data_IF_092171422247
#
_entry.id   IF_092171422247
#
_cell.length_a   1.000
_cell.length_b   1.000
_cell.length_c   1.000
_cell.angle_alpha   90.00
_cell.angle_beta   90.00
_cell.angle_gamma   90.00
#
_symmetry.space_group_name_H-M   'P 1'
#
loop_
_entity.id
_entity.type
_entity.pdbx_description
1 polymer ?
#
# COMPACT_ATOMS: atom_id res chain seq x y z
N UNK A 1 2.80 -43.31 -31.13
CA UNK A 1 3.05 -41.35 -30.94
C UNK A 1 3.49 -41.44 -29.80
N UNK A 2 5.55 -40.59 -29.68
CA UNK A 2 6.10 -40.70 -28.58
C UNK A 2 5.58 -38.99 -27.97
N UNK A 3 6.16 -38.84 -26.50
CA UNK A 3 6.16 -38.01 -25.75
C UNK A 3 5.52 -37.43 -24.55
N UNK A 4 5.84 -37.15 -23.54
CA UNK A 4 7.47 -36.92 -23.09
C UNK A 4 7.37 -36.68 -21.47
N UNK A 5 7.62 -36.89 -20.84
CA UNK A 5 8.32 -36.64 -19.33
C UNK A 5 9.79 -37.35 -18.92
N UNK A 6 10.63 -37.52 -19.29
CA UNK A 6 11.83 -37.64 -19.74
C UNK A 6 12.81 -37.29 -20.57
N UNK A 7 12.52 -36.02 -20.18
CA UNK A 7 13.99 -35.02 -20.98
C UNK A 7 14.10 -33.93 -19.88
N UNK A 8 14.40 -34.15 -19.26
CA UNK A 8 15.48 -32.50 -18.11
C UNK A 8 16.31 -33.25 -17.15
N UNK A 9 16.63 -34.90 -16.71
CA UNK A 9 17.97 -35.01 -15.57
C UNK A 9 18.51 -35.33 -16.47
N UNK A 10 19.37 -35.33 -17.64
CA UNK A 10 20.39 -36.19 -18.20
C UNK A 10 21.46 -35.37 -18.94
N UNK A 11 21.41 -33.96 -18.74
CA UNK A 11 22.33 -32.08 -19.01
C UNK A 11 23.12 -32.18 -18.13
N UNK A 12 23.07 -32.34 -16.91
CA UNK A 12 23.92 -32.14 -15.74
C UNK A 12 25.21 -32.89 -15.04
N UNK A 13 24.85 -34.56 -16.06
CA UNK A 13 25.73 -35.34 -15.28
C UNK A 13 27.21 -35.76 -16.16
N UNK A 14 26.85 -34.98 -17.60
CA UNK A 14 28.17 -35.39 -18.78
C UNK A 14 29.08 -34.32 -18.75
N UNK A 15 29.26 -33.50 -17.84
CA UNK A 15 30.47 -32.05 -18.27
C UNK A 15 31.20 -31.78 -16.93
N UNK A 16 31.35 -33.31 -15.87
CA UNK A 16 32.45 -32.83 -14.40
C UNK A 16 33.41 -34.06 -15.20
N UNK A 17 33.09 -34.87 -16.42
CA UNK A 17 34.33 -35.96 -16.18
C UNK A 17 35.21 -35.37 -17.55
N UNK A 18 35.50 -34.72 -18.42
CA UNK A 18 36.63 -34.17 -18.86
C UNK A 18 38.03 -33.35 -18.38
N UNK A 19 38.16 -32.54 -17.14
CA UNK A 19 38.47 -32.11 -16.56
C UNK A 19 39.68 -32.75 -15.37
N UNK A 20 39.69 -34.28 -15.51
CA UNK A 20 40.70 -35.08 -15.00
C UNK A 20 42.02 -35.41 -15.34
N UNK A 21 42.15 -35.22 -16.39
CA UNK A 21 43.33 -35.74 -16.80
C UNK A 21 44.56 -34.48 -17.58
N UNK A 22 44.72 -33.96 -16.75
CA UNK A 22 46.43 -33.07 -16.89
C UNK A 22 46.46 -32.47 -15.93
N UNK A 23 48.12 -33.05 -15.27
CA UNK A 23 49.06 -32.54 -14.35
C UNK A 23 48.89 -33.07 -12.69
N UNK A 24 50.22 -33.18 -12.27
CA UNK A 24 50.40 -33.98 -11.56
C UNK A 24 49.92 -33.61 -9.63
N UNK A 25 49.80 -33.38 -8.67
CA UNK A 25 49.63 -33.54 -6.92
C UNK A 25 51.42 -32.77 -6.57
N UNK A 26 51.33 -31.12 -6.58
CA UNK A 26 52.27 -30.83 -6.03
C UNK A 26 52.33 -29.27 -6.38
N UNK A 27 51.28 -28.17 -5.22
CA UNK A 27 52.20 -27.41 -4.64
C UNK A 27 50.91 -26.73 -3.41
N UNK A 28 50.94 -27.43 -2.18
CA UNK A 28 49.94 -27.07 -1.43
C UNK A 28 51.22 -25.55 -0.89
N UNK A 29 50.61 -24.81 0.03
CA UNK A 29 50.95 -23.39 1.04
C UNK A 29 51.35 -22.40 0.07
N UNK A 30 50.37 -21.48 0.15
CA UNK A 30 51.25 -19.97 0.04
C UNK A 30 50.38 -19.04 -0.39
N UNK A 31 48.66 -19.37 0.01
CA UNK A 31 47.57 -17.70 0.01
C UNK A 31 46.22 -18.06 0.76
N UNK A 32 46.47 -18.82 2.00
CA UNK A 32 45.38 -18.58 3.32
C UNK A 32 46.42 -18.14 4.22
N UNK A 33 46.42 -16.58 4.31
CA UNK A 33 46.08 -16.21 5.95
C UNK A 33 44.61 -16.10 6.21
N UNK A 34 44.51 -16.40 7.35
CA UNK A 34 42.90 -16.36 8.45
C UNK A 34 42.52 -15.16 8.73
N UNK A 35 41.84 -14.60 7.89
CA UNK A 35 41.01 -13.45 8.05
C UNK A 35 40.50 -13.24 9.16
N UNK A 36 41.25 -12.93 10.50
CA UNK A 36 40.62 -12.83 11.71
C UNK A 36 38.84 -12.25 11.86
N UNK A 37 38.02 -13.38 12.42
CA UNK A 37 36.76 -13.20 12.53
C UNK A 37 36.08 -12.13 13.89
N UNK A 38 36.04 -10.70 12.71
CA UNK A 38 35.02 -10.42 13.06
C UNK A 38 33.50 -10.47 13.13
N UNK A 39 32.75 -11.38 13.84
CA UNK A 39 31.27 -11.82 14.04
C UNK A 39 30.62 -10.48 14.29
N UNK A 40 30.65 -9.51 12.97
CA UNK A 40 29.14 -8.78 12.96
C UNK A 40 28.32 -9.85 12.35
N UNK A 41 27.61 -10.74 13.35
CA UNK A 41 26.31 -11.75 13.02
C UNK A 41 25.35 -10.79 12.79
N UNK A 42 25.51 -10.26 11.84
CA UNK A 42 23.88 -9.54 11.17
C UNK A 42 23.34 -10.31 11.04
N UNK A 43 22.04 -10.35 12.33
CA UNK A 43 20.82 -11.33 12.40
C UNK A 43 20.18 -10.89 11.23
N UNK A 44 19.83 -12.05 10.18
CA UNK A 44 19.55 -12.53 9.39
C UNK A 44 17.63 -12.20 10.27
N UNK A 45 17.12 -11.19 10.36
CA UNK A 45 15.78 -11.27 10.81
C UNK A 45 15.23 -11.84 9.65
N UNK A 46 14.61 -13.08 9.75
CA UNK A 46 14.40 -13.82 8.92
C UNK A 46 12.91 -13.02 8.87
N UNK A 47 12.21 -12.59 7.79
CA UNK A 47 10.90 -12.15 7.43
C UNK A 47 9.94 -13.27 8.13
N UNK A 48 9.03 -12.67 9.17
CA UNK A 48 8.08 -13.82 9.65
C UNK A 48 7.04 -13.92 7.92
N UNK A 49 6.55 -15.25 8.69
CA UNK A 49 5.48 -15.46 7.43
C UNK A 49 4.39 -14.57 7.38
N UNK A 50 4.16 -14.23 6.20
CA UNK A 50 2.84 -12.75 5.76
C UNK A 50 2.04 -13.67 6.50
N UNK A 51 0.88 -13.07 7.33
CA UNK A 51 -0.56 -13.19 8.53
C UNK A 51 -1.51 -13.15 7.14
N UNK A 52 -2.02 -14.79 6.98
CA UNK A 52 -3.39 -14.94 6.44
C UNK A 52 -4.03 -14.43 7.00
N UNK A 53 -5.50 -13.70 6.35
CA UNK A 53 -6.22 -13.45 6.56
C UNK A 53 -7.36 -14.48 7.30
N UNK A 54 -8.00 -13.79 8.42
CA UNK A 54 -9.24 -14.71 8.93
C UNK A 54 -10.19 -15.05 8.01
N UNK A 55 -10.83 -16.21 8.07
CA UNK A 55 -11.64 -16.96 7.70
C UNK A 55 -12.66 -16.16 7.42
N UNK A 56 -13.85 -15.28 8.53
CA UNK A 56 -14.66 -14.52 8.05
C UNK A 56 -14.04 -13.30 7.02
N UNK A 57 -12.75 -12.49 7.11
CA UNK A 57 -12.67 -11.01 6.69
C UNK A 57 -12.12 -11.54 4.86
N UNK A 58 -13.17 -10.61 4.33
CA UNK A 58 -13.37 -10.62 3.13
C UNK A 58 -12.88 -9.50 2.48
N UNK A 59 -11.58 -9.46 1.61
CA UNK A 59 -10.79 -8.50 0.56
C UNK A 59 -10.67 -8.65 -0.81
N UNK A 60 -10.94 -7.54 -1.38
CA UNK A 60 -10.64 -7.31 -2.48
C UNK A 60 -10.50 -5.86 -2.95
N UNK A 61 -9.19 -5.81 -4.01
CA UNK A 61 -8.65 -4.89 -4.33
C UNK A 61 -9.63 -4.57 -5.55
N UNK A 62 -9.98 -3.04 -6.09
CA UNK A 62 -10.55 -2.74 -7.18
C UNK A 62 -9.20 -1.87 -7.93
N UNK A 63 -9.53 -1.35 -9.00
CA UNK A 63 -8.57 -0.57 -9.99
C UNK A 63 -9.68 -0.14 -10.98
N UNK A 64 -8.83 1.21 -10.99
CA UNK A 64 -9.64 2.69 -11.89
C UNK A 64 -8.52 2.79 -12.55
N UNK A 65 -8.59 2.45 -14.20
CA UNK A 65 -7.72 2.71 -14.99
C UNK A 65 -7.08 4.18 -15.33
N UNK A 66 -8.06 5.33 -15.23
CA UNK A 66 -7.75 6.27 -16.17
C UNK A 66 -6.98 7.21 -15.06
N UNK A 67 -7.38 7.26 -13.30
CA UNK A 67 -6.30 7.39 -12.27
C UNK A 67 -5.44 6.70 -11.96
N UNK A 68 -5.13 5.53 -11.79
CA UNK A 68 -4.39 4.55 -11.83
C UNK A 68 -4.72 4.12 -10.16
N UNK A 69 -6.15 4.86 -9.70
CA UNK A 69 -6.56 4.42 -8.16
C UNK A 69 -7.43 2.83 -7.87
N UNK A 70 -6.44 2.77 -6.68
CA UNK A 70 -6.88 1.21 -6.30
C UNK A 70 -7.80 1.78 -5.11
N UNK A 71 -9.17 0.87 -5.02
CA UNK A 71 -10.13 1.16 -4.26
C UNK A 71 -10.46 -0.30 -3.57
N UNK A 72 -10.30 0.19 -2.56
CA UNK A 72 -10.25 -1.32 -1.25
C UNK A 72 -11.84 -2.01 -0.53
N UNK A 73 -12.11 -2.96 -1.12
CA UNK A 73 -13.73 -3.79 -0.31
C UNK A 73 -13.42 -4.28 1.04
N UNK A 74 -13.57 -4.12 1.89
CA UNK A 74 -13.66 -5.32 2.86
C UNK A 74 -14.91 -5.42 3.57
N UNK A 75 -14.70 -6.77 4.02
CA UNK A 75 -16.40 -6.98 4.66
C UNK A 75 -16.10 -8.24 5.68
N UNK A 76 -17.11 -8.19 6.65
CA UNK A 76 -17.12 -9.38 7.63
C UNK A 76 -18.13 -10.06 7.33
N UNK A 77 -17.80 -11.18 6.73
CA UNK A 77 -18.76 -12.40 5.64
C UNK A 77 -19.76 -12.69 6.89
N UNK A 78 -19.87 -12.79 8.31
CA UNK A 78 -20.87 -13.18 9.11
C UNK A 78 -22.03 -12.20 9.54
N UNK A 79 -21.79 -10.82 9.57
CA UNK A 79 -22.32 -9.99 9.53
C UNK A 79 -22.92 -8.98 8.54
N UNK A 80 -21.91 -9.89 6.67
CA UNK A 80 -21.93 -9.14 6.51
C UNK A 80 -21.91 -7.41 6.24
N UNK A 81 -21.39 -6.82 7.42
CA UNK A 81 -21.13 -5.04 7.35
C UNK A 81 -19.86 -5.16 6.75
N UNK A 82 -19.83 -4.35 5.51
CA UNK A 82 -18.75 -4.11 4.87
C UNK A 82 -18.31 -2.19 4.48
N UNK A 83 -17.04 -2.13 4.48
CA UNK A 83 -16.26 -0.65 3.98
C UNK A 83 -15.96 -0.40 2.58
N UNK A 84 -15.69 0.18 1.93
CA UNK A 84 -15.04 0.51 1.28
C UNK A 84 -13.96 1.74 0.98
N UNK A 85 -12.68 1.53 0.89
CA UNK A 85 -11.66 2.66 0.73
C UNK A 85 -11.44 3.25 -0.66
N UNK A 86 -11.49 4.39 -0.46
CA UNK A 86 -10.77 5.30 -1.70
C UNK A 86 -11.82 4.86 -3.20
N UNK A 87 -13.27 4.89 -3.24
CA UNK A 87 -13.91 4.91 -3.95
C UNK A 87 -13.96 6.11 -5.18
N UNK A 88 -14.05 5.65 -6.26
CA UNK A 88 -13.93 6.53 -7.46
C UNK A 88 -15.38 7.05 -7.90
N UNK A 89 -15.77 7.91 -8.67
CA UNK A 89 -16.84 8.38 -8.69
C UNK A 89 -17.14 7.50 -10.00
N UNK A 90 -16.66 7.34 -11.19
CA UNK A 90 -16.79 6.92 -12.84
C UNK A 90 -17.00 5.27 -12.21
N UNK A 91 -16.79 4.74 -11.18
CA UNK A 91 -16.67 3.44 -10.62
C UNK A 91 -17.33 3.27 -9.35
N UNK A 92 -18.02 4.29 -8.74
CA UNK A 92 -19.34 3.83 -7.92
C UNK A 92 -20.43 2.89 -8.11
N UNK A 93 -20.64 2.91 -9.39
CA UNK A 93 -22.19 1.81 -10.08
C UNK A 93 -21.39 0.15 -10.18
N UNK A 94 -19.89 0.16 -10.64
CA UNK A 94 -19.45 -0.91 -10.30
C UNK A 94 -19.26 -1.59 -8.83
N UNK A 95 -19.17 -0.65 -8.02
CA UNK A 95 -18.73 -0.82 -6.71
C UNK A 95 -19.82 -1.21 -6.18
N UNK A 96 -20.78 -0.34 -6.16
CA UNK A 96 -22.36 -0.78 -5.63
C UNK A 96 -23.01 -2.07 -5.85
N UNK A 97 -22.62 -2.07 -7.26
CA UNK A 97 -23.24 -3.74 -7.92
C UNK A 97 -23.11 -5.14 -7.58
N UNK A 98 -21.43 -5.31 -7.19
CA UNK A 98 -20.12 -5.46 -6.77
C UNK A 98 -20.86 -5.92 -4.96
N UNK A 99 -20.73 -5.20 -4.39
CA UNK A 99 -21.49 -4.98 -3.22
C UNK A 99 -22.35 -5.75 -3.03
N UNK A 100 -23.55 -5.56 -3.55
CA UNK A 100 -25.08 -6.17 -3.37
C UNK A 100 -24.83 -7.59 -4.25
N UNK A 101 -24.36 -7.88 -5.24
CA UNK A 101 -23.92 -9.39 -5.67
C UNK A 101 -23.39 -10.35 -4.39
N UNK A 102 -22.31 -9.76 -3.57
CA UNK A 102 -21.34 -10.38 -2.38
C UNK A 102 -22.54 -10.37 -1.54
N UNK A 103 -23.63 -9.91 -1.52
CA UNK A 103 -24.72 -9.88 -0.06
C UNK A 103 -24.14 -8.78 0.40
N UNK A 104 -23.79 -8.02 0.98
CA UNK A 104 -22.70 -7.08 1.51
C UNK A 104 -23.84 -5.99 1.95
N UNK A 105 -23.66 -4.92 2.89
CA UNK A 105 -24.04 -3.75 3.39
C UNK A 105 -23.04 -2.73 3.69
N UNK A 106 -22.75 -2.23 2.95
CA UNK A 106 -21.58 -0.81 3.03
C UNK A 106 -22.42 0.11 4.02
N UNK A 107 -21.35 0.08 5.00
CA UNK A 107 -21.54 0.93 6.26
C UNK A 107 -20.88 2.50 5.47
N UNK A 108 -19.27 2.55 5.20
CA UNK A 108 -18.92 3.55 5.07
C UNK A 108 -17.95 3.41 3.83
N UNK A 109 -18.10 4.68 3.16
CA UNK A 109 -17.26 5.22 2.16
C UNK A 109 -16.27 5.70 2.82
N UNK A 110 -14.97 5.49 2.75
CA UNK A 110 -13.88 5.79 3.07
C UNK A 110 -12.79 6.96 2.28
N UNK A 111 -11.94 7.86 2.57
CA UNK A 111 -11.13 8.26 1.94
C UNK A 111 -9.88 8.67 3.09
N UNK A 112 -8.80 8.09 2.19
CA UNK A 112 -7.45 8.19 2.68
C UNK A 112 -6.91 9.82 3.05
N UNK A 113 -7.50 10.38 2.21
CA UNK A 113 -7.19 11.88 1.96
C UNK A 113 -8.63 12.63 0.94
N UNK A 114 -7.66 14.01 0.79
CA UNK A 114 -9.22 14.45 -0.28
C UNK A 114 -7.93 14.21 -1.49
N UNK A 115 -8.14 12.97 -2.61
CA UNK A 115 -7.97 13.16 -3.57
C UNK A 115 -7.67 14.26 -4.59
N UNK A 116 -6.55 14.22 -5.82
CA UNK A 116 -6.36 15.20 -6.29
C UNK A 116 -6.30 15.16 -8.24
N UNK A 117 -6.19 13.76 -8.34
CA UNK A 117 -6.41 12.92 -9.67
C UNK A 117 -7.70 12.27 -10.14
N UNK A 118 -8.80 12.16 -9.11
CA UNK A 118 -9.97 11.43 -9.03
C UNK A 118 -10.74 12.51 -8.55
N UNK A 119 -12.37 11.91 -8.45
CA UNK A 119 -13.80 12.40 -8.01
C UNK A 119 -13.95 11.58 -7.00
N UNK A 120 -14.26 11.24 -6.04
CA UNK A 120 -14.79 11.18 -4.43
C UNK A 120 -16.11 10.24 -5.18
N UNK A 121 -16.11 8.53 -4.99
CA UNK A 121 -17.85 7.72 -5.48
C UNK A 121 -18.64 8.17 -4.00
N UNK A 122 -17.98 8.66 -2.82
CA UNK A 122 -18.79 8.15 -1.86
C UNK A 122 -19.85 8.92 -1.64
N UNK A 123 -20.09 9.96 -2.12
CA UNK A 123 -21.55 10.97 -2.17
C UNK A 123 -22.19 10.49 -3.10
N UNK A 124 -21.86 9.12 -4.26
CA UNK A 124 -22.79 8.76 -5.21
C UNK A 124 -23.22 7.52 -4.33
N UNK A 125 -22.27 6.71 -3.77
CA UNK A 125 -22.85 5.47 -2.85
C UNK A 125 -23.57 5.67 -1.99
N UNK A 126 -23.61 7.07 -1.07
CA UNK A 126 -24.41 7.26 0.03
C UNK A 126 -25.85 7.08 -0.62
N UNK A 127 -26.39 7.99 -2.24
CA UNK A 127 -27.29 7.77 -2.71
C UNK A 127 -27.83 6.70 -3.57
N UNK A 128 -27.03 5.63 -3.51
CA UNK A 128 -27.10 4.43 -3.86
C UNK A 128 -27.52 3.34 -2.88
N UNK A 129 -26.64 3.46 -2.13
CA UNK A 129 -26.86 2.33 -0.75
C UNK A 129 -27.29 2.98 0.19
N UNK A 130 -28.67 3.07 0.57
CA UNK A 130 -29.05 3.39 1.92
C UNK A 130 -28.38 2.95 3.14
N UNK A 131 -28.10 3.57 3.90
CA UNK A 131 -27.11 3.37 5.31
C UNK A 131 -25.95 3.94 5.20
N UNK A 132 -25.73 3.94 3.78
CA UNK A 132 -23.77 4.06 3.87
C UNK A 132 -23.49 5.43 4.28
N UNK A 133 -22.79 5.88 4.79
CA UNK A 133 -21.61 7.33 5.13
C UNK A 133 -20.88 7.21 4.91
N UNK A 134 -20.44 8.50 4.58
CA UNK A 134 -18.84 9.08 3.92
C UNK A 134 -18.28 9.44 5.31
N UNK A 135 -16.96 8.63 5.46
CA UNK A 135 -15.71 9.23 6.29
C UNK A 135 -14.68 9.52 5.84
N UNK A 136 -14.05 10.73 6.55
CA UNK A 136 -12.26 11.50 5.87
C UNK A 136 -12.60 12.00 7.18
N UNK A 137 -10.94 11.99 6.93
CA UNK A 137 -9.78 13.18 8.52
C UNK A 137 -10.49 14.54 8.56
N UNK A 138 -10.82 14.90 9.90
CA UNK A 138 -11.36 16.01 10.06
C UNK A 138 -10.35 17.44 9.71
N UNK A 139 -9.05 16.46 9.51
CA UNK A 139 -7.92 17.44 9.08
C UNK A 139 -7.90 17.99 7.86
N UNK A 140 -8.96 17.40 6.37
CA UNK A 140 -8.22 17.49 5.50
C UNK A 140 -9.33 18.57 4.97
N UNK A 141 -9.82 19.15 5.64
CA UNK A 141 -11.16 20.20 5.43
C UNK A 141 -12.24 19.80 4.79
N UNK A 142 -12.36 18.25 4.40
CA UNK A 142 -13.49 18.23 3.32
C UNK A 142 -14.98 17.92 4.34
N UNK A 143 -15.83 17.74 3.51
CA UNK A 143 -17.04 17.47 4.16
C UNK A 143 -17.21 15.89 4.15
N UNK A 144 -17.92 15.36 4.83
CA UNK A 144 -18.49 13.96 4.93
C UNK A 144 -19.03 13.70 6.16
N UNK A 145 -20.04 12.60 6.11
CA UNK A 145 -21.43 12.48 7.43
C UNK A 145 -20.12 12.20 8.35
N UNK A 146 -19.11 11.46 8.46
CA UNK A 146 -18.20 11.42 9.71
C UNK A 146 -17.09 11.91 9.39
N UNK A 147 -16.21 13.01 10.53
CA UNK A 147 -15.10 13.54 10.42
C UNK A 147 -14.12 12.77 11.27
N UNK A 148 -12.95 12.26 10.95
CA UNK A 148 -12.12 11.42 12.07
C UNK A 148 -11.09 12.49 12.56
N UNK A 149 -11.05 12.20 14.01
CA UNK A 149 -10.10 12.56 15.01
C UNK A 149 -9.11 11.42 14.80
N UNK A 150 -8.05 12.16 15.18
CA UNK A 150 -6.69 11.03 15.19
C UNK A 150 -7.12 9.89 16.42
N UNK A 151 -6.72 8.61 15.44
CA UNK A 151 -6.88 7.62 16.29
C UNK A 151 -7.79 7.33 16.36
N UNK A 152 -8.81 7.58 16.10
CA UNK A 152 -10.09 7.00 15.72
C UNK A 152 -9.73 5.61 14.97
N UNK A 153 -10.82 4.69 15.17
CA UNK A 153 -11.55 3.51 15.17
C UNK A 153 -12.74 2.89 14.78
N UNK A 154 -12.95 3.09 13.40
CA UNK A 154 -14.06 2.16 11.91
C UNK A 154 -13.86 0.68 12.22
N UNK A 155 -14.96 0.71 12.81
CA UNK A 155 -15.48 -0.47 13.30
C UNK A 155 -16.67 -1.55 12.02
N UNK A 156 -16.56 -2.35 11.91
CA UNK A 156 -17.69 -3.08 10.88
C UNK A 156 -17.56 -4.58 11.15
N UNK A 157 -18.74 -5.37 11.33
CA UNK A 157 -18.91 -6.55 12.15
C UNK A 157 -18.24 -6.29 13.11
N UNK A 158 -16.86 -7.57 13.36
CA UNK A 158 -16.37 -8.22 14.12
C UNK A 158 -14.66 -7.35 13.97
N UNK A 159 -14.83 -6.42 12.96
CA UNK A 159 -12.97 -6.00 12.53
C UNK A 159 -13.58 -4.84 12.34
N UNK A 160 -12.07 -3.89 12.59
CA UNK A 160 -11.84 -2.60 12.85
C UNK A 160 -10.90 -1.91 12.22
N UNK A 161 -10.79 -0.88 11.30
CA UNK A 161 -9.58 -0.03 10.97
C UNK A 161 -8.96 1.08 12.01
N UNK A 162 -7.66 1.12 12.89
CA UNK A 162 -7.40 2.23 13.43
C UNK A 162 -6.60 3.14 12.09
N UNK A 163 -7.62 4.82 12.69
CA UNK A 163 -6.75 6.10 11.90
C UNK A 163 -5.61 6.21 12.44
N UNK A 164 -4.64 5.98 11.62
CA UNK A 164 -3.14 6.75 12.00
C UNK A 164 -2.74 8.26 11.43
N UNK A 165 -3.05 9.26 11.62
CA UNK A 165 -3.18 10.33 10.96
C UNK A 165 -1.24 10.29 10.79
N UNK A 166 -1.29 10.32 9.00
CA UNK A 166 -0.23 9.89 8.35
C UNK A 166 0.05 11.30 7.59
N UNK A 167 0.17 12.67 7.66
CA UNK A 167 0.15 13.80 7.24
C UNK A 167 1.74 14.26 5.68
N UNK A 168 1.15 14.54 4.66
CA UNK A 168 2.78 15.01 4.41
C UNK A 168 2.28 14.80 3.02
N UNK A 169 1.43 13.96 2.18
CA UNK A 169 1.33 14.21 0.79
C UNK A 169 -0.13 15.17 1.09
N UNK A 170 -0.61 15.53 1.84
CA UNK A 170 -1.65 16.21 2.40
C UNK A 170 -1.58 16.23 3.41
N UNK A 171 -1.96 17.74 4.33
CA UNK A 171 -2.90 17.63 5.97
C UNK A 171 -3.43 16.97 5.93
N UNK A 172 -4.50 16.33 5.64
CA UNK A 172 -5.25 15.57 5.62
C UNK A 172 -5.57 14.08 5.75
N UNK A 173 -4.60 13.18 5.38
CA UNK A 173 -3.57 12.06 5.06
C UNK A 173 -4.12 11.35 6.21
N UNK A 174 -4.59 10.02 6.05
CA UNK A 174 -4.45 8.70 7.09
C UNK A 174 -4.40 7.68 6.50
N UNK A 175 -3.65 6.68 7.04
CA UNK A 175 -3.17 5.35 7.20
C UNK A 175 -4.24 4.39 7.88
N UNK A 176 -5.04 3.59 7.29
CA UNK A 176 -6.37 2.82 7.82
C UNK A 176 -5.19 1.67 8.36
N UNK A 177 -5.53 1.31 9.46
CA UNK A 177 -4.48 -0.12 10.09
C UNK A 177 -5.61 -1.44 10.49
N UNK A 178 -5.65 -2.63 9.96
CA UNK A 178 -6.44 -4.03 10.07
C UNK A 178 -4.76 -4.98 10.82
N UNK A 179 -5.42 -4.30 11.97
CA UNK A 179 -3.94 -4.85 13.10
C UNK A 179 -4.22 -6.86 13.00
N UNK A 180 -5.17 -7.00 13.32
CA UNK A 180 -5.47 -8.28 13.40
C UNK A 180 -5.53 -9.24 12.04
N UNK A 181 -5.47 -8.30 10.90
CA UNK A 181 -5.38 -8.62 9.93
C UNK A 181 -3.90 -8.88 8.94
N UNK A 182 -2.89 -7.97 9.58
CA UNK A 182 -1.58 -8.08 9.15
C UNK A 182 -1.56 -7.17 7.98
N UNK A 183 -2.83 -6.16 7.79
CA UNK A 183 -2.58 -5.36 7.00
C UNK A 183 -2.80 -3.56 6.98
N UNK A 184 -1.91 -2.59 6.13
CA UNK A 184 -2.24 -1.53 6.26
C UNK A 184 -2.82 -0.45 4.83
N UNK A 185 -3.86 0.34 4.58
CA UNK A 185 -4.11 1.20 3.72
C UNK A 185 -3.37 2.49 3.78
N UNK A 186 -2.06 2.89 2.92
CA UNK A 186 -1.16 3.79 3.11
C UNK A 186 -1.74 5.37 1.91
N UNK A 187 -3.01 4.82 1.62
CA UNK A 187 -3.18 6.09 0.91
C UNK A 187 -2.14 6.82 -0.18
N UNK A 188 -1.49 8.09 -0.08
CA UNK A 188 -0.47 8.51 -1.41
C UNK A 188 0.42 8.63 -0.14
N UNK A 189 0.32 8.73 0.97
CA UNK A 189 1.68 8.74 2.32
C UNK A 189 2.57 8.00 2.00
N UNK A 190 2.64 6.63 1.40
CA UNK A 190 3.28 5.50 0.73
C UNK A 190 3.02 5.03 -0.33
N UNK A 191 3.75 4.66 -0.88
CA UNK A 191 3.44 4.01 -2.77
C UNK A 191 4.37 3.02 -2.69
N UNK A 192 4.05 1.99 -3.57
CA UNK A 192 5.37 1.14 -3.95
C UNK A 192 6.48 1.32 -4.24
N UNK A 193 8.06 1.10 -3.32
CA UNK A 193 8.74 1.87 -3.96
C UNK A 193 8.73 3.10 -4.30
N UNK A 194 7.81 4.17 -3.34
CA UNK A 194 7.94 5.66 -3.52
C UNK A 194 6.81 5.97 -2.59
N UNK A 195 6.84 7.16 -2.89
CA UNK A 195 5.32 7.98 -2.12
C UNK A 195 4.70 8.98 -2.66
N UNK A 196 3.41 9.85 -1.83
CA UNK A 196 3.18 11.21 -3.14
C UNK A 196 3.82 11.73 -3.23
N UNK A 197 3.37 12.94 -3.88
CA UNK A 197 3.81 14.54 -3.88
C UNK A 197 3.93 15.27 -2.98
N UNK A 198 4.74 16.33 -2.38
CA UNK A 198 4.54 16.56 -1.16
C UNK A 198 4.09 18.64 -1.49
N UNK A 199 4.12 18.87 -2.70
CA UNK A 199 4.34 20.11 -3.16
C UNK A 199 2.65 20.99 -3.60
N UNK A 200 1.72 20.37 -3.15
CA UNK A 200 0.45 20.48 -3.26
C UNK A 200 -0.30 20.53 -1.95
N UNK A 201 -1.92 20.91 -2.08
CA UNK A 201 -2.57 20.38 -0.98
C UNK A 201 -2.06 20.40 0.83
N UNK A 202 -1.24 21.64 0.96
CA UNK A 202 -0.64 21.75 2.46
C UNK A 202 0.15 20.85 2.54
N UNK A 203 0.80 20.07 1.56
CA UNK A 203 1.67 19.17 1.57
C UNK A 203 2.85 19.59 2.12
N UNK A 204 4.44 18.67 2.58
CA UNK A 204 5.36 18.69 3.45
C UNK A 204 5.99 17.73 3.40
N UNK A 205 7.13 17.66 2.69
CA UNK A 205 8.12 16.28 2.29
C UNK A 205 8.87 16.15 3.94
N UNK A 206 9.27 17.13 5.00
CA UNK A 206 9.65 16.68 6.13
C UNK A 206 8.86 15.83 7.46
N UNK A 207 7.09 16.33 7.35
CA UNK A 207 6.31 15.91 7.84
C UNK A 207 5.86 14.44 7.11
N UNK A 208 5.95 14.75 5.81
CA UNK A 208 5.45 12.89 4.81
C UNK A 208 6.84 11.96 5.48
N UNK A 209 7.69 12.49 5.80
CA UNK A 209 9.01 11.24 6.69
C UNK A 209 8.77 11.19 7.27
N UNK A 210 8.28 11.91 8.69
CA UNK A 210 7.77 11.66 9.75
C UNK A 210 6.88 10.50 9.98
N UNK A 211 5.82 11.14 9.16
CA UNK A 211 4.58 10.35 8.99
C UNK A 211 5.06 8.88 9.01
N UNK A 212 5.60 8.59 7.59
CA UNK A 212 5.98 7.45 7.27
C UNK A 212 6.76 6.54 8.23
N UNK A 213 8.18 7.03 8.92
CA UNK A 213 8.71 6.42 10.07
C UNK A 213 8.38 6.22 11.40
N UNK A 214 7.04 6.74 11.77
CA UNK A 214 6.09 6.77 12.76
C UNK A 214 5.19 6.16 12.76
N UNK A 215 4.92 6.07 11.94
CA UNK A 215 2.97 5.68 11.69
C UNK A 215 3.09 4.02 10.92
N UNK A 216 4.20 3.97 9.84
CA UNK A 216 3.71 2.80 9.29
C UNK A 216 5.17 2.40 9.07
N UNK A 217 6.50 2.72 9.31
CA UNK A 217 6.98 1.67 9.61
C UNK A 217 7.59 1.52 10.82
N UNK A 218 6.56 2.13 12.04
CA UNK A 218 6.59 1.20 12.95
C UNK A 218 5.72 0.06 13.21
N UNK A 219 4.93 -0.17 12.31
CA UNK A 219 4.14 -1.58 12.11
C UNK A 219 5.39 -2.52 12.37
N UNK A 220 4.63 -4.14 12.16
CA UNK A 220 4.89 -5.47 11.84
C UNK A 220 6.16 -5.31 10.65
N UNK A 221 7.52 -5.97 10.55
CA UNK A 221 8.02 -6.26 9.56
C UNK A 221 7.01 -6.91 8.33
N UNK A 222 6.09 -7.79 8.70
CA UNK A 222 5.48 -8.75 7.56
C UNK A 222 3.87 -8.44 7.08
N UNK A 223 3.24 -6.99 7.73
CA UNK A 223 2.50 -6.48 7.23
C UNK A 223 2.58 -5.86 5.77
N UNK A 224 1.17 -5.89 5.15
CA UNK A 224 0.54 -5.92 3.63
C UNK A 224 0.85 -4.48 3.68
N UNK A 225 1.10 -3.67 2.73
CA UNK A 225 0.59 -2.48 2.48
C UNK A 225 0.35 -1.94 1.18
N UNK A 226 -1.37 -1.31 1.19
CA UNK A 226 -1.63 -1.20 0.25
C UNK A 226 -2.26 0.06 -0.28
N UNK A 227 -1.66 0.80 -1.15
CA UNK A 227 -1.12 2.14 -1.47
C UNK A 227 -2.85 2.52 -2.20
N UNK A 228 -2.90 4.09 -2.56
CA UNK A 228 -3.85 4.11 -2.92
C UNK A 228 -3.75 4.51 -4.63
N UNK A 229 -2.29 4.74 -4.97
CA UNK A 229 -2.18 4.30 -6.59
C UNK A 229 -0.72 3.39 -6.40
N UNK A 230 -0.91 3.27 -8.12
CA UNK A 230 0.62 2.64 -8.33
C UNK A 230 0.14 2.77 -9.91
N UNK A 231 1.76 3.07 -10.78
CA UNK A 231 1.76 3.80 -12.05
C UNK A 231 2.56 2.34 -12.51
N UNK A 232 2.75 1.23 -12.37
CA UNK A 232 3.57 0.22 -12.31
C UNK A 232 3.33 -1.13 -12.79
N UNK A 233 1.67 -1.67 -12.30
CA UNK A 233 1.30 -2.51 -11.96
C UNK A 233 1.38 -3.76 -10.74
N UNK A 234 2.15 -2.97 -9.91
CA UNK A 234 2.41 -3.56 -8.89
C UNK A 234 1.31 -3.46 -7.31
N UNK A 235 -0.03 -4.58 -7.03
CA UNK A 235 -0.61 -4.24 -6.10
C UNK A 235 -0.51 -4.29 -4.49
N UNK A 236 0.64 -4.53 -4.05
CA UNK A 236 0.36 -4.27 -2.94
C UNK A 236 2.42 -4.59 -2.20
N UNK A 237 3.06 -4.04 -1.24
CA UNK A 237 4.21 -4.18 -0.85
C UNK A 237 3.86 -4.71 1.03
N UNK A 238 5.26 -4.86 1.41
CA UNK A 238 5.15 -4.81 2.84
C UNK A 238 6.55 -3.72 3.52
N UNK A 239 5.88 -3.69 4.34
CA UNK A 239 7.12 -2.79 5.62
C UNK A 239 8.46 -3.12 5.29
N UNK A 240 8.47 -4.45 5.39
CA UNK A 240 9.60 -5.00 5.07
C UNK A 240 10.62 -4.62 3.85
N UNK A 241 9.90 -4.25 2.91
CA UNK A 241 10.72 -4.27 1.76
C UNK A 241 10.72 -2.66 1.65
N UNK A 242 9.39 -1.96 2.06
CA UNK A 242 9.87 -0.46 1.58
C UNK A 242 10.55 -0.16 2.68
N UNK A 243 11.25 -0.38 3.96
CA UNK A 243 12.02 0.01 4.72
C UNK A 243 13.70 -0.30 4.48
N UNK A 244 13.66 -1.21 3.15
CA UNK A 244 14.89 -1.32 3.22
C UNK A 244 15.24 -0.97 1.32
N UNK A 245 13.99 -1.16 0.60
CA UNK A 245 14.08 -0.94 -0.89
C UNK A 245 13.48 0.13 -1.52
N UNK A 246 12.61 1.22 -0.62
CA UNK A 246 12.16 2.27 -1.09
C UNK A 246 13.22 3.54 -1.14
N UNK A 247 13.36 3.85 -2.56
CA UNK A 247 14.24 4.66 -3.26
C UNK A 247 14.80 6.00 -2.72
N UNK A 248 13.31 6.47 -2.07
CA UNK A 248 13.30 8.10 -1.62
C UNK A 248 13.26 7.78 0.32
N UNK A 249 12.05 6.85 0.84
CA UNK A 249 11.90 7.12 2.32
C UNK A 249 13.05 6.13 2.83
N UNK A 250 14.29 5.19 2.24
CA UNK A 250 15.03 5.08 2.83
C UNK A 250 16.28 5.83 3.16
N UNK A 251 16.53 7.17 2.60
CA UNK A 251 17.33 8.34 2.43
C UNK A 251 17.37 8.82 3.95
N UNK A 252 18.16 9.45 4.32
CA UNK A 252 18.14 10.45 5.60
C UNK A 252 17.66 11.53 5.21
N UNK A 253 16.53 12.50 6.15
CA UNK A 253 15.49 13.14 6.22
C UNK A 253 15.92 14.49 5.27
N UNK A 254 17.21 14.51 5.46
CA UNK A 254 18.06 16.00 4.20
C UNK A 254 17.74 16.08 3.00
N UNK A 255 18.13 14.33 2.87
CA UNK A 255 18.64 14.43 1.72
C UNK A 255 17.08 13.71 0.77
N UNK A 256 16.06 13.36 1.49
CA UNK A 256 14.51 13.15 1.55
C UNK A 256 13.76 14.30 1.02
N UNK A 257 13.96 15.33 1.90
CA UNK A 257 13.25 16.51 1.48
C UNK A 257 13.89 17.20 0.45
N UNK A 258 15.26 17.17 0.35
CA UNK A 258 16.24 17.88 -0.93
C UNK A 258 15.66 17.20 -2.09
N UNK A 259 15.54 15.94 -2.13
CA UNK A 259 14.73 15.31 -3.07
C UNK A 259 13.63 15.48 -4.05
N UNK A 260 12.35 15.82 -2.74
CA UNK A 260 11.24 15.93 -2.93
C UNK A 260 11.17 17.30 -3.67
N UNK A 261 11.61 18.45 -3.20
CA UNK A 261 11.60 19.52 -3.25
C UNK A 261 12.30 20.22 -5.01
N UNK A 262 12.76 18.67 -5.48
CA UNK A 262 13.44 18.78 -6.68
C UNK A 262 12.75 17.93 -7.39
N UNK A 263 11.91 17.60 -7.12
CA UNK A 263 11.07 16.27 -8.77
C UNK A 263 10.96 16.96 -10.24
N UNK A 264 10.57 18.08 -9.81
CA UNK A 264 10.31 18.96 -11.21
C UNK A 264 8.92 18.22 -11.88
N UNK A 265 7.98 17.71 -11.00
CA UNK A 265 6.65 17.05 -11.66
C UNK A 265 6.07 17.93 -12.18
N UNK A 266 4.95 17.82 -13.12
CA UNK A 266 3.89 18.30 -14.30
C UNK A 266 2.77 18.95 -12.75
N UNK A 267 2.04 19.68 -13.52
CA UNK A 267 0.90 20.01 -12.09
C UNK A 267 0.01 18.87 -12.63
N UNK A 268 -0.56 18.77 -11.39
CA UNK A 268 -1.18 17.73 -11.75
C UNK A 268 -2.71 18.23 -12.66
N UNK A 269 -3.05 17.02 -13.37
CA UNK A 269 -3.80 17.06 -14.57
C UNK A 269 -5.26 17.41 -14.23
N UNK A 270 -5.57 16.83 -12.82
CA UNK A 270 -7.27 16.72 -12.54
C UNK A 270 -7.43 17.94 -11.12
N UNK A 271 -6.52 18.34 -10.34
CA UNK A 271 -6.57 18.84 -9.48
C UNK A 271 -7.12 19.57 -9.19
N UNK A 272 -7.55 20.86 -9.95
CA UNK A 272 -8.26 22.33 -9.73
C UNK A 272 -10.26 21.41 -10.22
N UNK A 273 -10.43 20.21 -10.49
CA UNK A 273 -11.29 19.99 -10.79
C UNK A 273 -11.84 19.07 -9.69
N UNK A 274 -11.12 18.21 -9.22
CA UNK A 274 -11.05 16.87 -8.07
C UNK A 274 -10.90 17.66 -7.05
N UNK A 275 -10.03 18.49 -6.55
CA UNK A 275 -9.95 18.93 -5.38
C UNK A 275 -11.62 19.51 -4.48
N UNK A 276 -11.58 20.73 -5.71
CA UNK A 276 -13.37 21.55 -5.01
C UNK A 276 -13.94 20.45 -5.35
N UNK A 277 -14.46 18.77 -5.94
CA UNK A 277 -15.14 18.14 -5.69
C UNK A 277 -15.63 17.69 -4.77
N UNK A 278 -13.89 17.08 -3.90
CA UNK A 278 -13.71 16.31 -3.01
C UNK A 278 -14.05 16.98 -1.97
N UNK A 279 -13.89 18.21 -1.59
CA UNK A 279 -13.92 19.04 -0.53
C UNK A 279 -15.81 19.38 -0.02
N UNK A 280 -16.34 19.04 -0.92
CA UNK A 280 -18.32 18.47 -0.86
C UNK A 280 -18.42 17.45 -1.53
N UNK A 281 -17.88 16.42 -0.57
CA UNK A 281 -17.84 14.97 -0.56
C UNK A 281 -18.30 14.15 -2.34
N UNK A 282 -17.70 14.87 -3.71
CA UNK A 282 -18.08 14.48 -4.42
C UNK A 282 -19.51 14.73 -5.31
N UNK A 283 -20.24 15.63 -4.30
CA UNK A 283 -21.59 15.46 -4.81
C UNK A 283 -21.14 17.31 -5.56
N UNK A 284 -21.59 17.58 -6.59
CA UNK A 284 -21.68 18.75 -7.56
C UNK A 284 -23.07 18.56 -7.65
N UNK A 285 -23.44 20.06 -7.11
CA UNK A 285 -24.80 20.74 -7.31
C UNK A 285 -25.09 20.84 -8.94
#
# INVERSE_FOLDING_TARGET
MFNSVAWQSLAYHAQCQLWRRAFPIAVCSKYFEPLKSNKFIRRHIMLGPQQSFSKTFFFRQLFDQESSTYTYLLADINSKEAVLIDPVLEQAIRDANLIKELGFSLKYAINTHMHADHITGSGVLKKMIPGCKSIISKSSGANADIKLEPHDVIEFGSFKLDARPTPGHTNGCVTYVAEDQGIAFTGDTLLIRGCGRTDFQEGDAATLYESVHNQIFSLPENFRLFPAHDYKGHMSTTVWEEKRYNPRLTKPKNEFIDLMNNLNLPYPKKIDVSVPANKVCGIQD
#
